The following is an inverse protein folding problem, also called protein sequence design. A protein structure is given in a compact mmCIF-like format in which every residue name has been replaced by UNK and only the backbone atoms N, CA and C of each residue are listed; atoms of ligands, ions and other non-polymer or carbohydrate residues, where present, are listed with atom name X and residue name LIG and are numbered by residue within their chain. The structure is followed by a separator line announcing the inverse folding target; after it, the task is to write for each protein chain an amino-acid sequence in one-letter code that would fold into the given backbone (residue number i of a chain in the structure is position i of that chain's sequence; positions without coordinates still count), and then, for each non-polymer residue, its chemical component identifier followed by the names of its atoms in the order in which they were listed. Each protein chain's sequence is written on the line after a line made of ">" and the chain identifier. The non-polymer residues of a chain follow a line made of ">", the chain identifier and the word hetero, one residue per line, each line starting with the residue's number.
data_IF_381249281513
#
_entry.id   IF_381249281513
#
_cell.length_a   1.000
_cell.length_b   1.000
_cell.length_c   1.000
_cell.angle_alpha   90.00
_cell.angle_beta   90.00
_cell.angle_gamma   90.00
#
_symmetry.space_group_name_H-M   'P 1'
#
loop_
_entity.id
_entity.type
_entity.pdbx_description
1 polymer ?
#
# COMPACT_ATOMS: atom_id res chain seq x y z
N UNK A 1 -7.74 -19.53 24.51
CA UNK A 1 -8.90 -18.53 24.34
C UNK A 1 -9.37 -18.15 25.65
N UNK A 2 -9.11 -17.05 26.21
CA UNK A 2 -9.30 -16.52 27.75
C UNK A 2 -10.90 -15.64 27.03
N UNK A 3 -12.31 -16.37 27.05
CA UNK A 3 -13.16 -15.79 27.01
C UNK A 3 -13.11 -14.75 28.21
N UNK A 4 -12.97 -13.61 27.86
CA UNK A 4 -13.61 -12.36 28.87
C UNK A 4 -14.66 -12.39 29.49
N UNK A 5 -15.06 -12.98 30.28
CA UNK A 5 -16.57 -12.87 30.73
C UNK A 5 -16.63 -11.46 31.25
N UNK A 6 -17.34 -10.84 30.50
CA UNK A 6 -17.90 -9.17 30.89
C UNK A 6 -18.87 -9.70 31.23
N UNK A 7 -19.71 -9.04 32.47
CA UNK A 7 -20.48 -8.90 33.24
C UNK A 7 -21.78 -8.99 32.39
N UNK A 8 -22.69 -9.85 32.56
CA UNK A 8 -24.18 -9.72 31.64
C UNK A 8 -24.92 -8.37 31.16
N UNK A 9 -24.84 -7.25 32.56
CA UNK A 9 -24.79 -5.82 32.45
C UNK A 9 -24.47 -5.25 31.01
N UNK A 10 -23.35 -5.42 30.85
CA UNK A 10 -22.42 -4.97 29.86
C UNK A 10 -22.70 -5.43 27.96
N UNK A 11 -23.62 -6.21 28.57
CA UNK A 11 -24.61 -6.52 26.64
C UNK A 11 -25.41 -5.89 26.61
N UNK A 12 -26.09 -5.12 27.36
CA UNK A 12 -27.68 -4.62 27.55
C UNK A 12 -27.77 -3.13 26.88
N UNK A 13 -26.89 -2.94 26.78
CA UNK A 13 -26.97 -1.68 25.99
C UNK A 13 -26.68 -1.52 24.31
N UNK A 14 -26.18 -2.55 23.88
CA UNK A 14 -25.68 -2.39 22.35
C UNK A 14 -27.07 -3.04 21.56
N UNK A 15 -27.17 -2.21 20.67
CA UNK A 15 -28.06 -2.17 19.84
C UNK A 15 -27.58 -3.28 18.74
N UNK A 16 -29.12 -4.29 17.89
CA UNK A 16 -28.25 -5.12 16.86
C UNK A 16 -27.45 -4.09 15.83
N UNK A 17 -27.97 -2.84 15.55
CA UNK A 17 -27.13 -2.04 14.56
C UNK A 17 -26.09 -1.73 14.95
N UNK A 18 -25.50 -1.95 16.36
CA UNK A 18 -24.18 -1.49 16.71
C UNK A 18 -23.15 -2.81 16.15
N UNK A 19 -23.89 -4.00 16.32
CA UNK A 19 -22.78 -5.07 16.18
C UNK A 19 -22.73 -5.29 14.71
N UNK A 20 -24.06 -4.96 13.74
CA UNK A 20 -23.67 -5.33 12.17
C UNK A 20 -23.04 -3.96 11.98
N UNK A 21 -22.35 -2.72 12.34
CA UNK A 21 -21.47 -1.73 11.75
C UNK A 21 -20.28 -2.52 12.79
N UNK A 22 -20.14 -3.03 13.56
CA UNK A 22 -18.72 -3.34 14.54
C UNK A 22 -18.44 -4.97 13.60
N UNK A 23 -19.29 -6.03 13.09
CA UNK A 23 -18.84 -6.68 11.96
C UNK A 23 -18.28 -6.15 10.74
N UNK A 24 -18.90 -5.18 10.65
CA UNK A 24 -18.49 -4.85 8.96
C UNK A 24 -17.21 -3.97 9.33
N UNK A 25 -17.33 -2.61 10.15
CA UNK A 25 -15.81 -2.33 10.51
C UNK A 25 -14.70 -3.39 10.70
N UNK A 26 -14.93 -3.95 11.62
CA UNK A 26 -14.15 -5.11 12.09
C UNK A 26 -13.75 -6.02 10.65
N UNK A 27 -14.38 -6.41 10.06
CA UNK A 27 -14.37 -7.28 8.51
C UNK A 27 -13.41 -6.43 7.52
N UNK A 28 -13.85 -5.01 7.00
CA UNK A 28 -13.13 -4.40 6.36
C UNK A 28 -11.39 -3.88 6.92
N UNK A 29 -11.59 -3.77 8.50
CA UNK A 29 -9.93 -3.91 8.89
C UNK A 29 -9.40 -4.95 8.81
N UNK A 30 -9.42 -6.24 8.63
CA UNK A 30 -9.23 -7.30 8.81
C UNK A 30 -9.13 -7.78 6.91
N UNK A 31 -9.95 -7.29 6.44
CA UNK A 31 -9.71 -7.05 4.81
C UNK A 31 -8.34 -6.50 4.39
N UNK A 32 -8.76 -5.19 5.30
CA UNK A 32 -7.21 -4.21 4.77
C UNK A 32 -6.23 -4.59 4.80
N UNK A 33 -5.94 -5.66 6.24
CA UNK A 33 -4.69 -6.37 6.96
C UNK A 33 -4.25 -6.99 6.14
N UNK A 34 -5.23 -7.69 5.75
CA UNK A 34 -4.81 -9.19 4.77
C UNK A 34 -4.40 -8.81 3.39
N UNK A 35 -4.95 -8.28 2.88
CA UNK A 35 -4.07 -7.10 1.56
C UNK A 35 -3.02 -6.67 2.00
N UNK A 36 -2.86 -5.32 2.76
CA UNK A 36 -1.34 -5.14 2.78
C UNK A 36 -0.39 -5.97 3.41
N UNK A 37 -0.56 -7.34 4.48
CA UNK A 37 0.11 -8.21 4.38
C UNK A 37 0.72 -8.97 2.98
N UNK A 38 -0.23 -9.36 1.92
CA UNK A 38 0.44 -10.00 0.64
C UNK A 38 1.27 -8.58 0.34
N UNK A 39 0.83 -7.53 0.01
CA UNK A 39 1.65 -6.19 -0.65
C UNK A 39 2.85 -6.18 -0.08
N UNK A 40 3.13 -6.12 1.29
CA UNK A 40 4.02 -5.72 1.32
C UNK A 40 5.09 -7.52 1.35
N UNK A 41 4.94 -8.61 1.52
CA UNK A 41 5.11 -10.05 1.38
C UNK A 41 6.02 -9.58 0.39
N UNK A 42 5.01 -9.34 -1.16
CA UNK A 42 5.88 -8.99 -2.42
C UNK A 42 6.78 -7.92 -2.83
N UNK A 43 6.36 -6.82 -1.92
CA UNK A 43 7.28 -6.05 -1.94
C UNK A 43 9.01 -6.24 -1.56
N UNK A 44 8.67 -6.93 -0.35
CA UNK A 44 10.67 -7.55 0.10
C UNK A 44 11.10 -8.62 -0.97
N UNK A 45 10.20 -9.09 -1.32
CA UNK A 45 10.61 -10.32 -2.72
C UNK A 45 11.46 -9.55 -3.57
N UNK A 46 10.68 -8.09 -4.03
CA UNK A 46 11.18 -7.00 -4.91
C UNK A 46 12.32 -6.14 -4.79
N UNK A 47 12.27 -5.37 -3.08
CA UNK A 47 13.50 -4.94 -3.03
C UNK A 47 14.22 -5.74 -1.49
N UNK A 48 14.58 -6.84 -2.04
CA UNK A 48 16.04 -6.84 -1.30
C UNK A 48 17.02 -6.10 -0.99
N UNK A 49 16.89 -5.62 -0.17
CA UNK A 49 18.26 -4.19 0.14
C UNK A 49 17.99 -3.46 0.30
N UNK A 50 17.05 -2.90 -0.13
CA UNK A 50 16.59 -1.01 0.16
C UNK A 50 15.94 -0.93 1.42
N UNK A 51 16.06 0.16 1.88
CA UNK A 51 15.31 0.32 3.12
C UNK A 51 14.15 0.21 3.60
N UNK A 52 13.51 -0.44 3.79
CA UNK A 52 12.19 -0.85 3.59
C UNK A 52 11.28 0.55 3.77
N UNK A 53 10.64 1.18 2.75
CA UNK A 53 9.64 2.38 3.09
C UNK A 53 8.53 2.02 3.89
N UNK A 54 8.68 3.62 4.76
CA UNK A 54 7.87 3.23 6.08
C UNK A 54 6.30 2.49 5.56
N UNK A 55 6.25 1.66 6.14
CA UNK A 55 4.95 0.97 6.37
C UNK A 55 3.85 1.79 6.50
N UNK A 56 2.79 2.45 6.08
CA UNK A 56 1.85 2.87 6.16
C UNK A 56 0.62 2.34 6.71
N UNK A 57 0.25 2.39 8.02
CA UNK A 57 -1.22 1.97 8.20
C UNK A 57 -2.20 2.68 8.24
N UNK A 58 -2.97 2.15 7.80
CA UNK A 58 -4.43 3.19 7.36
C UNK A 58 -5.50 2.47 8.19
N UNK A 59 -5.22 1.44 9.64
CA UNK A 59 -6.36 1.22 10.03
C UNK A 59 -6.89 2.00 10.71
N UNK A 60 -6.22 3.16 11.06
CA UNK A 60 -6.54 4.65 11.40
C UNK A 60 -8.08 5.05 11.31
N UNK A 61 -8.71 4.76 9.96
CA UNK A 61 -9.63 5.03 9.40
C UNK A 61 -11.41 4.55 10.32
N UNK A 62 -10.71 3.04 10.07
CA UNK A 62 -11.79 2.01 10.75
C UNK A 62 -11.94 2.23 11.91
N UNK A 63 -10.58 2.43 12.94
CA UNK A 63 -10.51 2.81 13.72
C UNK A 63 -11.30 4.03 14.88
N UNK A 64 -10.76 4.83 13.71
CA UNK A 64 -11.84 6.31 14.80
C UNK A 64 -13.10 6.58 13.73
N UNK A 65 -13.73 5.85 12.84
CA UNK A 65 -15.03 5.52 12.44
C UNK A 65 -15.42 4.50 13.30
N UNK A 66 -15.03 3.42 14.05
CA UNK A 66 -15.25 2.79 15.39
C UNK A 66 -15.50 3.65 16.55
N UNK A 67 -14.96 4.35 16.67
CA UNK A 67 -14.71 5.39 18.14
C UNK A 67 -15.43 6.53 18.08
N UNK A 68 -16.01 6.85 16.60
CA UNK A 68 -17.48 7.55 16.63
C UNK A 68 -18.80 6.73 16.78
N UNK A 69 -19.28 6.12 16.11
CA UNK A 69 -20.26 5.32 15.82
C UNK A 69 -20.46 4.26 16.87
N UNK A 70 -19.82 3.71 17.36
CA UNK A 70 -19.88 2.45 18.29
C UNK A 70 -20.00 2.56 19.43
N UNK A 71 -20.29 1.53 20.76
CA UNK A 71 -20.57 1.89 21.91
C UNK A 71 -18.28 1.39 22.65
N UNK A 72 -18.13 2.08 23.51
CA UNK A 72 -16.74 1.67 23.69
C UNK A 72 -16.40 0.42 23.79
N UNK A 73 -17.28 -0.24 24.16
CA UNK A 73 -16.58 -2.10 24.13
C UNK A 73 -16.40 -2.43 22.79
N UNK A 74 -17.32 -2.32 22.17
CA UNK A 74 -17.66 -3.00 20.48
C UNK A 74 -16.38 -2.13 19.99
N UNK A 75 -15.80 -0.88 20.05
CA UNK A 75 -14.89 -0.09 19.39
C UNK A 75 -13.37 -0.52 20.04
N UNK A 76 -13.43 -0.99 21.41
CA UNK A 76 -11.94 -1.48 21.61
C UNK A 76 -12.23 -3.11 20.48
N UNK A 77 -13.01 -3.75 20.60
CA UNK A 77 -12.80 -5.34 19.83
C UNK A 77 -12.72 -5.27 18.84
N UNK A 78 -13.16 -4.48 17.63
CA UNK A 78 -12.79 -3.56 16.27
C UNK A 78 -11.00 -3.20 16.37
N UNK A 79 -10.81 -2.28 17.25
CA UNK A 79 -9.38 -2.04 16.97
C UNK A 79 -8.63 -3.27 17.84
N UNK A 80 -8.98 -4.21 18.50
CA UNK A 80 -8.11 -5.34 19.30
C UNK A 80 -8.25 -6.15 17.52
N UNK A 81 -8.98 -6.33 17.25
CA UNK A 81 -9.37 -6.92 15.80
C UNK A 81 -8.39 -6.85 15.02
N UNK A 82 -8.28 -5.38 14.57
CA UNK A 82 -7.92 -4.85 13.27
C UNK A 82 -6.06 -5.01 13.55
N UNK A 83 -5.99 -4.66 14.80
CA UNK A 83 -4.33 -4.84 15.57
C UNK A 83 -3.96 -6.46 15.26
N UNK A 84 -4.86 -7.13 15.69
CA UNK A 84 -4.15 -8.54 15.57
C UNK A 84 -4.20 -9.33 14.33
N UNK A 85 -4.83 -8.41 13.30
CA UNK A 85 -5.21 -9.16 12.14
C UNK A 85 -3.72 -8.39 11.20
N UNK A 86 -3.30 -7.10 11.49
CA UNK A 86 -2.18 -6.57 11.40
C UNK A 86 -0.72 -7.62 11.47
N UNK A 87 -0.65 -8.07 12.51
CA UNK A 87 0.39 -8.62 13.36
C UNK A 87 0.97 -9.94 12.11
N UNK A 88 0.45 -10.36 11.82
CA UNK A 88 1.09 -11.11 10.08
C UNK A 88 2.45 -10.13 9.42
N UNK A 89 1.44 -9.05 9.01
CA UNK A 89 1.99 -8.37 8.00
C UNK A 89 3.32 -7.38 8.74
N UNK A 90 3.41 -7.61 10.10
CA UNK A 90 4.61 -6.44 10.58
C UNK A 90 5.47 -7.70 10.72
N UNK A 91 4.98 -9.04 11.21
CA UNK A 91 6.29 -9.78 10.99
C UNK A 91 6.78 -9.95 10.07
N UNK A 92 6.11 -9.97 8.68
CA UNK A 92 6.57 -10.55 7.56
C UNK A 92 7.74 -9.08 7.34
N UNK A 93 7.02 -8.14 7.68
CA UNK A 93 8.16 -7.07 7.76
C UNK A 93 9.21 -6.61 8.34
N UNK A 94 9.46 -7.99 9.32
CA UNK A 94 10.89 -8.14 9.64
C UNK A 94 10.97 -6.58 10.87
N UNK A 95 9.94 -6.59 11.48
CA UNK A 95 9.80 -4.94 12.23
C UNK A 95 9.21 -5.80 13.58
N UNK A 96 9.08 -6.64 13.48
CA UNK A 96 8.02 -6.95 13.98
C UNK A 96 8.72 -7.43 15.93
N UNK A 97 9.22 -6.41 16.91
CA UNK A 97 9.27 -6.42 17.45
C UNK A 97 8.08 -6.23 18.50
N UNK A 98 7.47 -7.45 19.75
CA UNK A 98 6.26 -7.43 19.97
C UNK A 98 6.11 -6.71 20.45
N UNK A 99 6.63 -5.72 21.22
CA UNK A 99 6.73 -4.98 22.43
C UNK A 99 5.49 -3.60 21.83
N UNK A 100 6.70 -3.02 20.23
CA UNK A 100 6.50 -2.08 19.49
C UNK A 100 5.29 -2.14 19.15
N UNK A 101 4.60 -3.27 18.84
CA UNK A 101 3.23 -3.14 18.22
C UNK A 101 2.43 -3.65 19.57
N UNK A 102 2.55 -3.68 20.55
CA UNK A 102 1.73 -3.76 21.80
C UNK A 102 1.56 -2.29 22.12
N UNK A 103 2.70 -1.56 22.17
CA UNK A 103 2.60 -0.27 21.80
C UNK A 103 1.76 0.39 20.85
N UNK A 104 2.30 0.90 19.97
CA UNK A 104 1.06 1.25 18.66
C UNK A 104 -0.20 1.11 19.32
N UNK A 105 -0.37 -0.30 19.44
CA UNK A 105 -1.91 -1.24 19.55
C UNK A 105 -2.78 -0.06 20.42
N UNK A 106 -1.90 0.05 21.73
CA UNK A 106 -2.22 0.61 22.92
C UNK A 106 -2.68 1.82 22.81
N UNK A 107 -1.45 2.61 21.92
CA UNK A 107 -1.82 4.32 21.57
C UNK A 107 -2.62 4.24 20.86
N UNK A 108 -3.37 3.52 19.61
CA UNK A 108 -4.73 3.57 18.88
C UNK A 108 -5.51 3.85 19.74
N UNK A 109 -5.84 2.82 20.73
CA UNK A 109 -6.93 2.47 21.51
C UNK A 109 -7.23 3.47 22.37
N UNK A 110 -6.20 4.02 22.79
CA UNK A 110 -6.17 5.27 23.79
C UNK A 110 -6.60 6.40 23.00
N UNK A 111 -5.92 6.67 21.64
CA UNK A 111 -6.40 7.93 20.70
C UNK A 111 -7.95 7.85 20.33
N UNK A 112 -8.27 6.50 20.25
CA UNK A 112 -10.31 5.90 20.15
C UNK A 112 -10.58 6.17 21.15
N UNK A 113 -10.37 5.89 22.30
CA UNK A 113 -11.01 6.25 23.29
C UNK A 113 -11.29 7.39 23.57
N UNK A 114 -10.40 8.40 23.58
CA UNK A 114 -10.61 9.91 23.87
C UNK A 114 -11.54 10.83 22.70
N UNK A 115 -11.03 10.09 21.44
CA UNK A 115 -12.06 10.61 20.46
C UNK A 115 -13.48 10.20 20.50
N UNK A 116 -14.33 8.89 21.36
CA UNK A 116 -14.73 8.58 21.54
C UNK A 116 -15.71 9.23 22.71
N UNK A 117 -15.06 9.33 23.68
CA UNK A 117 -15.43 10.77 24.53
C UNK A 117 -15.53 11.71 23.93
N UNK A 118 -14.91 12.50 23.77
CA UNK A 118 -15.10 13.66 23.01
C UNK A 118 -16.66 13.77 21.82
N UNK A 119 -16.51 13.30 20.87
CA UNK A 119 -17.77 12.86 20.12
C UNK A 119 -19.17 12.46 20.67
N UNK A 120 -19.25 11.65 22.24
CA UNK A 120 -20.45 11.66 22.63
C UNK A 120 -20.69 12.69 23.56
N UNK A 121 -19.66 13.34 24.21
CA UNK A 121 -20.08 14.69 25.09
C UNK A 121 -20.48 15.61 24.46
N UNK A 122 -20.29 16.03 23.15
CA UNK A 122 -20.50 17.15 22.31
C UNK A 122 -22.11 17.39 21.71
N UNK A 123 -22.41 18.86 22.13
CA UNK A 123 -24.13 18.72 21.49
C UNK A 123 -24.26 18.73 20.32
N UNK A 124 -23.55 19.22 19.61
CA UNK A 124 -23.38 19.71 18.07
C UNK A 124 -22.90 18.32 17.87
N UNK A 125 -23.54 17.39 17.00
CA UNK A 125 -22.75 15.99 15.96
C UNK A 125 -21.19 16.27 15.28
N UNK A 126 -21.21 17.17 14.64
CA UNK A 126 -20.64 17.90 13.66
C UNK A 126 -19.10 18.36 14.61
N UNK A 127 -19.36 19.34 15.10
CA UNK A 127 -18.65 20.15 16.02
C UNK A 127 -17.77 18.66 17.02
N UNK A 128 -18.35 17.79 17.49
CA UNK A 128 -18.19 16.77 18.48
C UNK A 128 -17.20 16.03 17.10
N UNK A 129 -17.11 15.64 16.04
CA UNK A 129 -16.59 14.72 15.31
C UNK A 129 -15.13 15.30 15.14
N UNK A 130 -15.22 16.49 14.72
CA UNK A 130 -13.97 17.69 14.52
C UNK A 130 -13.16 17.78 15.78
N UNK A 131 -13.92 17.74 16.89
CA UNK A 131 -13.05 17.99 17.69
C UNK A 131 -12.79 16.26 18.09
N UNK A 132 -13.44 15.30 17.89
CA UNK A 132 -12.88 13.96 17.81
C UNK A 132 -11.19 13.51 17.31
N UNK A 133 -11.89 13.98 15.87
CA UNK A 133 -10.65 14.24 14.47
C UNK A 133 -9.00 15.01 15.41
N UNK A 134 -9.51 16.16 15.80
CA UNK A 134 -8.59 16.81 16.76
C UNK A 134 -7.58 16.12 17.81
N UNK A 135 -8.08 15.50 18.56
CA UNK A 135 -7.60 14.62 20.11
C UNK A 135 -7.34 13.82 18.92
N UNK A 136 -7.99 12.70 18.21
CA UNK A 136 -7.22 11.70 17.48
C UNK A 136 -5.82 11.41 17.49
N UNK A 137 -6.16 12.87 16.86
CA UNK A 137 -4.68 12.84 15.92
C UNK A 137 -3.46 13.72 16.80
N UNK A 138 -3.80 14.93 18.30
CA UNK A 138 -2.65 14.97 18.83
C UNK A 138 -2.60 13.52 19.89
N UNK A 139 -3.62 12.89 20.38
CA UNK A 139 -2.62 11.85 21.52
C UNK A 139 -1.90 10.61 20.57
N UNK A 140 -2.65 10.51 19.32
CA UNK A 140 -1.49 9.47 18.78
C UNK A 140 -0.07 10.19 18.43
N UNK A 141 0.13 11.59 17.95
CA UNK A 141 1.12 12.21 17.75
C UNK A 141 2.28 12.12 18.87
N UNK A 142 1.71 12.77 20.01
CA UNK A 142 2.21 12.86 21.21
C UNK A 142 2.31 11.78 21.95
N UNK A 143 1.82 10.60 21.91
CA UNK A 143 2.41 9.33 22.24
C UNK A 143 3.11 8.48 21.54
N UNK A 144 3.58 8.84 20.35
CA UNK A 144 4.57 8.44 19.22
C UNK A 144 5.71 9.20 19.51
N UNK A 145 5.44 10.71 19.32
CA UNK A 145 6.72 11.55 19.90
C UNK A 145 7.67 11.24 21.82
N UNK A 146 5.97 10.70 22.49
CA UNK A 146 7.23 10.55 23.90
C UNK A 146 7.53 9.29 23.78
N UNK A 147 6.93 8.08 22.52
CA UNK A 147 8.32 6.85 22.38
C UNK A 147 9.43 7.33 21.72
N UNK A 148 9.37 7.68 20.83
CA UNK A 148 10.68 8.44 20.30
C UNK A 148 11.52 8.88 21.33
N UNK A 149 11.39 9.59 22.44
CA UNK A 149 11.96 10.65 23.20
C UNK A 149 12.49 9.52 23.88
N UNK A 150 11.58 8.59 24.97
CA UNK A 150 11.81 7.88 25.37
C UNK A 150 12.62 6.84 25.21
N UNK A 151 13.25 6.46 23.51
CA UNK A 151 14.27 5.68 22.82
C UNK A 151 15.12 6.75 22.44
N UNK A 152 15.58 8.14 23.21
CA UNK A 152 16.57 8.63 23.02
C UNK A 152 16.91 9.15 21.44
N UNK A 153 15.37 8.75 20.47
CA UNK A 153 15.54 9.10 19.14
C UNK A 153 15.17 10.70 19.14
N UNK A 154 15.79 11.84 19.34
CA UNK A 154 15.22 13.19 19.39
C UNK A 154 15.31 13.43 17.92
N UNK A 155 16.01 12.78 16.97
CA UNK A 155 16.16 13.43 15.66
C UNK A 155 15.14 13.44 14.96
N UNK A 156 14.81 11.79 15.17
CA UNK A 156 13.43 11.06 14.87
C UNK A 156 12.36 12.24 14.82
N UNK A 157 12.26 12.33 16.60
CA UNK A 157 10.94 13.02 17.15
C UNK A 157 10.95 14.68 16.08
N UNK A 158 11.80 14.89 16.32
CA UNK A 158 11.82 16.09 15.70
C UNK A 158 11.57 16.41 13.69
N UNK A 159 11.68 15.25 13.25
CA UNK A 159 11.34 14.38 11.96
C UNK A 159 9.76 14.61 12.05
N UNK A 160 9.49 14.02 13.18
CA UNK A 160 7.46 13.24 12.80
C UNK A 160 7.30 14.63 12.92
N UNK A 161 7.44 15.86 14.07
CA UNK A 161 6.74 17.22 14.04
C UNK A 161 6.44 17.60 13.23
N UNK A 162 7.08 17.34 11.70
CA UNK A 162 6.99 17.95 10.44
C UNK A 162 5.62 17.66 9.89
N UNK A 163 5.17 18.64 9.00
CA UNK A 163 3.82 18.50 8.36
C UNK A 163 3.70 17.30 7.05
N UNK A 164 4.69 16.94 6.49
CA UNK A 164 4.75 15.44 5.50
C UNK A 164 3.93 14.22 6.19
N UNK A 165 4.33 13.68 7.19
CA UNK A 165 3.88 12.65 7.70
C UNK A 165 2.63 12.23 8.14
N UNK A 166 1.91 13.91 8.23
CA UNK A 166 0.18 13.85 8.97
C UNK A 166 -0.37 13.83 7.42
N UNK A 167 -0.24 14.24 6.66
CA UNK A 167 -0.87 14.29 5.40
C UNK A 167 -1.82 13.23 4.78
N UNK A 168 -1.30 11.88 5.12
CA UNK A 168 -1.52 10.67 5.01
C UNK A 168 -2.76 10.52 6.04
N UNK A 169 -2.28 10.62 7.34
CA UNK A 169 -3.51 10.50 8.32
C UNK A 169 -4.39 11.60 8.28
N UNK A 170 -4.43 12.79 8.06
CA UNK A 170 -5.93 13.57 7.50
C UNK A 170 -6.39 12.69 6.03
N UNK A 171 -5.86 12.14 5.11
CA UNK A 171 -6.31 11.61 4.06
C UNK A 171 -7.55 10.09 4.93
N UNK A 172 -6.71 9.62 5.82
CA UNK A 172 -7.55 8.18 6.65
C UNK A 172 -8.34 8.99 7.40
N UNK A 173 -8.43 9.99 7.98
CA UNK A 173 -9.29 10.73 9.16
C UNK A 173 -10.37 11.10 7.60
N UNK A 174 -10.49 12.13 6.83
CA UNK A 174 -11.36 12.12 5.83
C UNK A 174 -11.96 11.04 5.27
N UNK A 175 -11.40 10.02 5.04
CA UNK A 175 -11.65 8.38 4.58
C UNK A 175 -13.12 8.17 5.91
N UNK A 176 -12.33 7.98 7.06
CA UNK A 176 -13.24 7.58 7.98
C UNK A 176 -14.38 8.85 8.57
N UNK A 177 -14.35 9.79 8.22
CA UNK A 177 -15.59 10.81 8.61
C UNK A 177 -16.60 10.71 7.73
N UNK A 178 -16.23 10.62 6.38
CA UNK A 178 -16.88 9.96 5.02
C UNK A 178 -17.53 8.78 5.43
N UNK A 179 -17.31 7.76 6.30
CA UNK A 179 -17.94 6.40 6.67
C UNK A 179 -18.91 6.90 7.57
N UNK A 180 -18.65 7.28 8.39
CA UNK A 180 -19.56 8.25 9.65
C UNK A 180 -20.65 8.72 9.08
N UNK A 181 -20.29 9.61 8.09
CA UNK A 181 -21.82 10.15 7.32
C UNK A 181 -22.38 9.49 6.73
N UNK A 182 -21.62 8.65 5.77
CA UNK A 182 -22.82 7.38 5.36
C UNK A 182 -23.81 6.47 6.09
N UNK A 183 -23.00 6.02 7.54
CA UNK A 183 -23.66 5.47 7.98
C UNK A 183 -24.86 6.32 9.06
N UNK A 184 -24.84 7.46 8.82
CA UNK A 184 -25.54 8.84 9.58
C UNK A 184 -26.93 8.88 8.99
N UNK A 185 -26.42 8.66 7.49
CA UNK A 185 -27.24 9.20 6.24
C UNK A 185 -27.85 7.67 6.03
N UNK A 186 -27.73 6.44 6.66
CA UNK A 186 -28.16 5.32 6.29
C UNK A 186 -27.85 4.79 5.19
N UNK A 187 -27.06 5.31 4.67
CA UNK A 187 -26.43 4.87 3.36
C UNK A 187 -25.08 3.53 4.08
N UNK A 188 -25.50 3.06 4.62
CA UNK A 188 -24.73 1.84 5.16
C UNK A 188 -23.84 0.85 4.38
N UNK A 189 -24.70 0.03 3.32
CA UNK A 189 -24.19 -0.23 2.60
C UNK A 189 -22.87 0.22 1.30
N UNK A 190 -23.12 1.84 1.71
CA UNK A 190 -21.78 2.04 0.94
C UNK A 190 -20.80 2.71 1.38
N UNK A 191 -20.26 2.06 2.87
CA UNK A 191 -18.99 1.85 3.73
C UNK A 191 -18.25 1.04 3.05
N UNK A 192 -18.25 -0.12 2.75
CA UNK A 192 -17.60 -1.22 1.78
C UNK A 192 -16.77 -0.47 0.79
N UNK A 193 -17.34 0.84 0.32
CA UNK A 193 -16.39 1.61 -0.69
C UNK A 193 -15.24 2.52 0.02
N UNK A 194 -15.36 2.41 1.59
CA UNK A 194 -14.01 2.63 2.09
C UNK A 194 -13.08 1.75 1.61
N UNK A 195 -13.21 0.69 1.84
CA UNK A 195 -11.78 -0.83 1.51
C UNK A 195 -11.21 -0.59 -0.16
N UNK A 196 -12.03 -0.12 -0.74
CA UNK A 196 -11.00 -0.08 -2.29
C UNK A 196 -10.48 1.50 -2.19
N UNK A 197 -11.18 3.02 -1.38
CA UNK A 197 -10.62 4.12 -1.36
C UNK A 197 -9.41 4.12 -0.50
N UNK A 198 -9.48 3.03 0.74
CA UNK A 198 -8.09 2.98 1.32
C UNK A 198 -6.81 1.88 0.79
N UNK A 199 -7.12 1.22 -0.17
CA UNK A 199 -6.22 0.28 -1.10
C UNK A 199 -5.62 1.68 -1.87
N UNK A 200 -6.47 2.33 -2.57
CA UNK A 200 -6.13 3.07 -3.72
C UNK A 200 -5.11 4.52 -2.82
N UNK A 201 -5.70 4.75 -1.99
CA UNK A 201 -4.62 5.44 -1.10
C UNK A 201 -3.21 4.32 -0.74
N UNK A 202 -3.56 3.44 -0.30
CA UNK A 202 -2.66 3.08 0.07
C UNK A 202 -1.09 2.50 -1.31
N UNK A 203 -1.88 2.52 -2.19
CA UNK A 203 -1.22 2.73 -3.59
C UNK A 203 -0.53 3.55 -4.12
N UNK A 204 -1.29 4.62 -3.71
CA UNK A 204 -1.30 6.03 -4.10
C UNK A 204 0.26 6.51 -3.52
N UNK A 205 0.46 6.01 -2.06
CA UNK A 205 1.31 6.39 -1.14
C UNK A 205 3.05 5.64 -1.49
N UNK A 206 2.57 4.30 -1.72
CA UNK A 206 3.49 3.27 -2.18
C UNK A 206 4.48 3.78 -3.19
N UNK A 207 3.58 4.16 -3.81
CA UNK A 207 4.15 4.63 -5.51
C UNK A 207 4.86 6.63 -5.51
N UNK A 208 4.25 6.95 -4.31
CA UNK A 208 4.70 8.43 -4.49
C UNK A 208 6.25 7.81 -3.55
N UNK A 209 6.02 7.15 -2.55
CA UNK A 209 7.36 6.86 -2.14
C UNK A 209 8.38 5.83 -2.54
N UNK A 210 7.86 5.38 -3.26
CA UNK A 210 8.71 4.78 -4.28
C UNK A 210 9.69 5.59 -5.59
N UNK A 211 9.19 6.47 -5.79
CA UNK A 211 9.49 7.67 -6.54
C UNK A 211 10.45 8.39 -6.13
N UNK A 212 10.37 8.91 -4.63
CA UNK A 212 11.07 9.27 -3.91
C UNK A 212 12.47 8.92 -3.42
N UNK A 213 12.11 7.13 -3.24
CA UNK A 213 13.43 7.02 -2.70
C UNK A 213 14.43 6.17 -4.29
N UNK A 214 13.71 6.20 -5.88
CA UNK A 214 14.27 6.07 -6.61
C UNK A 214 14.82 6.85 -6.88
N UNK A 215 14.45 8.62 -7.10
CA UNK A 215 15.29 10.03 -7.06
C UNK A 215 16.63 9.61 -6.07
N UNK A 216 16.68 9.44 -4.70
CA UNK A 216 17.73 9.26 -3.94
C UNK A 216 19.09 7.70 -3.89
N UNK A 217 18.36 6.76 -4.68
CA UNK A 217 19.00 5.77 -4.69
C UNK A 217 19.28 5.16 -6.30
N UNK A 218 20.74 5.42 -6.66
CA UNK A 218 21.12 4.30 -8.32
C UNK A 218 21.02 3.22 -7.87
N UNK A 219 19.43 2.70 -7.98
CA UNK A 219 19.66 1.58 -7.75
C UNK A 219 20.14 1.05 -9.27
N UNK A 220 20.77 0.03 -9.06
CA UNK A 220 21.71 -0.69 -9.90
C UNK A 220 20.21 -1.77 -9.96
N UNK A 221 20.26 -2.35 -11.42
CA UNK A 221 19.26 -3.51 -11.97
C UNK A 221 19.83 -4.63 -11.09
N UNK A 222 18.63 -5.12 -10.48
CA UNK A 222 18.88 -6.55 -10.18
C UNK A 222 19.49 -7.58 -11.06
N UNK A 223 20.52 -8.51 -10.25
CA UNK A 223 21.04 -9.30 -11.37
C UNK A 223 20.06 -10.53 -11.77
N UNK A 224 19.96 -11.27 -12.85
CA UNK A 224 19.17 -11.99 -13.19
C UNK A 224 18.37 -13.03 -13.11
N UNK A 225 19.20 -13.68 -12.07
CA UNK A 225 18.96 -14.51 -11.17
C UNK A 225 17.88 -14.18 -9.77
N UNK A 226 18.46 -12.87 -9.25
CA UNK A 226 17.61 -12.60 -8.33
C UNK A 226 16.29 -12.02 -8.57
N UNK A 227 16.17 -11.12 -10.33
CA UNK A 227 14.86 -10.30 -10.27
C UNK A 227 14.34 -11.41 -10.88
N UNK A 228 14.22 -13.10 -11.66
CA UNK A 228 13.86 -13.97 -11.97
C UNK A 228 13.25 -15.06 -11.10
N UNK A 229 13.78 -14.82 -9.93
CA UNK A 229 13.03 -15.69 -8.33
C UNK A 229 12.06 -14.86 -7.85
N UNK A 230 12.42 -13.66 -8.00
CA UNK A 230 11.75 -12.26 -7.56
C UNK A 230 10.26 -12.22 -8.34
N UNK A 231 10.55 -12.34 -9.64
CA UNK A 231 9.32 -12.16 -10.52
C UNK A 231 8.53 -12.95 -10.61
N UNK A 232 9.55 -14.17 -10.53
CA UNK A 232 8.15 -15.58 -10.41
C UNK A 232 7.83 -15.73 -9.23
N UNK A 233 7.32 -15.65 -8.02
CA UNK A 233 7.28 -15.34 -6.84
C UNK A 233 6.08 -14.72 -7.21
N UNK A 234 6.09 -13.49 -7.46
CA UNK A 234 5.48 -12.55 -7.65
C UNK A 234 4.20 -12.50 -8.55
N UNK A 235 4.38 -13.28 -9.63
CA UNK A 235 3.54 -13.56 -10.76
C UNK A 235 2.59 -14.75 -10.36
N UNK A 236 3.50 -15.26 -9.56
CA UNK A 236 2.72 -16.98 -9.01
C UNK A 236 1.80 -15.99 -7.66
N UNK A 237 1.97 -15.02 -7.27
CA UNK A 237 1.55 -14.91 -6.00
C UNK A 237 -0.03 -13.45 -6.29
N UNK A 238 -0.18 -12.98 -7.42
CA UNK A 238 -0.63 -11.82 -7.28
C UNK A 238 -1.64 -12.46 -8.68
N UNK A 239 -2.87 -11.74 -8.48
CA UNK A 239 -4.22 -11.70 -9.76
C UNK A 239 -3.83 -10.86 -10.79
N UNK A 240 -3.46 -9.50 -10.73
CA UNK A 240 -2.79 -8.71 -11.58
C UNK A 240 -1.38 -8.26 -11.93
N UNK A 241 -0.27 -8.28 -12.64
CA UNK A 241 1.18 -8.38 -12.89
C UNK A 241 1.22 -7.90 -13.94
N UNK A 242 2.31 -6.98 -14.60
CA UNK A 242 2.52 -6.99 -15.83
C UNK A 242 4.49 -6.50 -15.95
N UNK A 243 4.61 -7.50 -16.63
CA UNK A 243 5.88 -7.09 -16.91
C UNK A 243 6.24 -6.35 -18.65
N UNK A 244 7.48 -5.49 -18.48
CA UNK A 244 8.18 -5.07 -19.72
C UNK A 244 9.32 -5.15 -19.44
N UNK A 245 9.37 -5.89 -21.00
CA UNK A 245 10.69 -6.32 -21.42
C UNK A 245 11.62 -5.20 -22.27
N UNK A 246 13.00 -5.22 -22.02
CA UNK A 246 13.26 -4.23 -23.19
C UNK A 246 14.50 -4.81 -23.18
N UNK A 247 14.45 -4.76 -24.75
CA UNK A 247 16.18 -5.14 -25.26
C UNK A 247 16.89 -3.90 -25.54
N UNK A 248 18.00 -3.80 -25.46
CA UNK A 248 19.22 -2.41 -25.38
C UNK A 248 20.91 -3.01 -25.40
N UNK A 249 21.32 -2.43 -26.20
CA UNK A 249 23.01 -2.39 -26.23
C UNK A 249 23.53 -1.97 -24.82
N UNK A 250 22.32 -0.82 -24.13
CA UNK A 250 22.90 0.04 -23.26
C UNK A 250 22.30 0.37 -22.00
N UNK A 251 21.95 -0.98 -21.26
CA UNK A 251 20.66 -1.25 -20.19
C UNK A 251 21.06 -0.05 -18.96
N UNK A 252 22.30 0.43 -18.99
CA UNK A 252 22.30 1.15 -17.38
C UNK A 252 21.80 2.52 -17.92
N UNK A 253 21.66 3.32 -19.79
CA UNK A 253 21.11 4.41 -19.97
C UNK A 253 19.35 4.22 -20.01
N UNK A 254 18.80 2.61 -20.16
CA UNK A 254 17.92 2.38 -20.23
C UNK A 254 16.86 2.33 -18.75
N UNK A 255 17.67 1.82 -18.07
CA UNK A 255 17.23 1.58 -16.53
C UNK A 255 17.59 3.04 -15.92
N UNK A 256 18.12 3.94 -16.01
CA UNK A 256 17.22 5.31 -15.30
C UNK A 256 16.59 6.08 -16.19
N UNK A 257 16.33 5.70 -17.67
CA UNK A 257 14.90 6.28 -18.38
C UNK A 257 13.79 5.80 -18.03
N UNK A 258 13.72 4.04 -17.44
CA UNK A 258 12.31 3.43 -17.75
C UNK A 258 12.22 3.97 -15.87
N UNK A 259 13.02 3.67 -14.85
CA UNK A 259 13.16 4.44 -13.54
C UNK A 259 12.03 5.49 -13.31
N UNK A 260 12.62 6.55 -14.58
CA UNK A 260 11.85 8.06 -14.32
C UNK A 260 10.64 8.02 -15.47
N UNK A 261 9.88 7.26 -15.99
CA UNK A 261 8.73 7.02 -16.70
C UNK A 261 7.74 6.27 -16.27
N UNK A 262 8.13 5.05 -15.64
CA UNK A 262 7.67 3.56 -14.92
C UNK A 262 7.03 3.93 -13.77
N UNK A 263 7.42 4.24 -12.63
CA UNK A 263 7.63 4.09 -11.01
C UNK A 263 7.50 2.22 -11.28
N UNK A 264 7.94 1.62 -11.54
CA UNK A 264 8.33 0.33 -11.55
C UNK A 264 8.40 -0.70 -10.47
N UNK A 265 7.75 -1.74 -10.13
CA UNK A 265 8.48 -2.26 -8.61
C UNK A 265 9.32 -2.79 -8.71
N UNK A 266 9.97 -3.74 -9.36
CA UNK A 266 11.51 -4.35 -9.43
C UNK A 266 12.00 -3.84 -11.28
N UNK A 267 13.37 -3.88 -11.16
CA UNK A 267 14.03 -3.38 -12.55
C UNK A 267 14.70 -4.56 -12.40
N UNK A 268 15.57 -5.40 -13.19
CA UNK A 268 16.50 -6.57 -13.45
C UNK A 268 17.11 -6.98 -14.64
N UNK A 269 18.42 -7.77 -14.77
CA UNK A 269 18.62 -8.09 -16.28
C UNK A 269 17.94 -9.45 -16.33
N UNK A 270 17.79 -9.25 -17.71
CA UNK A 270 17.49 -10.36 -18.49
C UNK A 270 18.31 -10.67 -19.56
N UNK A 271 19.20 -11.80 -19.56
CA UNK A 271 20.77 -11.99 -20.51
C UNK A 271 21.69 -10.35 -20.22
N UNK A 272 21.93 -10.56 -21.48
CA UNK A 272 23.21 -9.95 -21.73
C UNK A 272 22.88 -8.61 -22.13
N UNK A 273 22.21 -8.22 -23.08
CA UNK A 273 21.26 -7.26 -23.67
C UNK A 273 19.81 -6.70 -23.04
N UNK A 274 19.29 -7.28 -21.99
CA UNK A 274 17.96 -7.50 -21.41
C UNK A 274 17.66 -7.04 -20.19
N UNK A 275 16.42 -5.76 -20.44
CA UNK A 275 15.89 -5.27 -18.91
C UNK A 275 14.64 -5.95 -18.72
N UNK A 276 14.16 -6.57 -17.66
CA UNK A 276 12.70 -6.49 -16.85
C UNK A 276 12.04 -5.73 -16.52
N UNK A 277 11.26 -5.28 -16.47
CA UNK A 277 10.49 -4.36 -15.40
C UNK A 277 9.28 -5.28 -15.39
N UNK A 278 9.11 -5.00 -13.45
CA UNK A 278 7.91 -5.77 -12.84
C UNK A 278 7.22 -5.05 -12.77
N UNK A 279 5.63 -4.72 -12.97
CA UNK A 279 5.02 -3.82 -12.43
C UNK A 279 3.40 -4.43 -11.46
N UNK A 280 3.21 -4.59 -10.53
CA UNK A 280 2.13 -4.77 -10.24
C UNK A 280 1.27 -4.20 -9.69
N UNK A 281 -0.05 -4.93 -9.88
CA UNK A 281 -1.57 -4.38 -9.93
C UNK A 281 -1.36 -3.31 -10.90
N UNK A 282 -0.73 -3.92 -12.45
CA UNK A 282 -0.74 -3.52 -13.38
C UNK A 282 -1.51 -3.89 -14.51
N UNK A 283 -2.80 -3.18 -14.72
CA UNK A 283 -3.22 -3.87 -15.89
C UNK A 283 -2.47 -4.04 -17.25
N UNK A 284 -3.05 -5.60 -18.26
CA UNK A 284 -1.93 -5.32 -19.60
C UNK A 284 -2.38 -3.90 -20.70
N UNK A 285 -3.28 -3.46 -20.62
CA UNK A 285 -3.70 -2.10 -21.23
C UNK A 285 -2.70 -1.48 -20.55
N UNK A 286 -2.47 -0.76 -19.28
CA UNK A 286 -1.52 0.11 -18.63
C UNK A 286 -0.45 -0.01 -18.76
N UNK A 287 -0.02 -1.28 -18.88
CA UNK A 287 1.34 -1.48 -19.11
C UNK A 287 1.91 -1.73 -20.51
N UNK A 288 1.10 -1.72 -21.60
CA UNK A 288 1.21 -1.24 -22.78
C UNK A 288 1.26 0.07 -22.97
N UNK A 289 0.34 0.92 -22.31
CA UNK A 289 0.20 2.63 -22.43
C UNK A 289 1.90 3.19 -21.76
N UNK A 290 2.10 2.59 -20.81
CA UNK A 290 3.63 2.32 -20.44
C UNK A 290 4.86 2.13 -21.26
N UNK A 291 4.79 0.93 -21.61
CA UNK A 291 5.66 0.56 -23.14
C UNK A 291 5.49 1.51 -23.96
N UNK A 292 4.79 1.95 -24.58
CA UNK A 292 4.63 3.39 -25.18
C UNK A 292 5.61 4.53 -24.90
N UNK A 293 5.16 4.88 -23.89
CA UNK A 293 5.66 5.77 -23.34
C UNK A 293 7.32 5.62 -23.35
N UNK A 294 7.58 4.62 -22.80
CA UNK A 294 8.75 4.52 -23.04
C UNK A 294 10.04 4.28 -23.93
N UNK A 295 9.48 3.83 -25.44
CA UNK A 295 9.51 3.79 -26.45
C UNK A 295 10.05 5.40 -26.91
N UNK A 296 8.77 6.16 -26.73
CA UNK A 296 9.21 7.53 -27.06
C UNK A 296 10.08 8.42 -26.58
N UNK A 297 10.30 7.70 -25.10
CA UNK A 297 10.91 8.35 -24.14
C UNK A 297 12.83 8.10 -24.66
N UNK A 298 12.82 6.85 -25.01
CA UNK A 298 14.28 6.33 -25.02
C UNK A 298 14.41 6.90 -26.69
N UNK A 299 13.52 7.05 -27.86
CA UNK A 299 13.65 7.34 -28.85
C UNK A 299 14.08 8.94 -28.72
N UNK A 300 13.40 9.71 -27.47
CA UNK A 300 13.53 11.00 -27.71
C UNK A 300 15.36 11.81 -27.22
N UNK A 301 15.56 10.74 -26.36
CA UNK A 301 16.93 10.61 -25.99
C UNK A 301 17.97 9.83 -27.17
N UNK A 302 17.72 9.57 -28.02
CA UNK A 302 18.64 8.52 -28.68
C UNK A 302 19.05 7.60 -28.65
N UNK A 303 18.58 6.89 -27.31
CA UNK A 303 18.72 5.32 -26.98
C UNK A 303 18.27 4.25 -27.68
N UNK A 304 19.25 3.75 -28.66
CA UNK A 304 18.38 2.27 -29.22
C UNK A 304 17.76 1.36 -28.75
N UNK A 305 16.64 0.44 -28.07
CA UNK A 305 15.85 -0.33 -27.77
C UNK A 305 14.32 -0.86 -27.97
N UNK A 306 14.50 -1.69 -27.81
CA UNK A 306 13.12 -2.41 -28.16
C UNK A 306 12.19 -2.53 -26.90
N UNK A 307 10.74 -2.36 -26.76
CA UNK A 307 9.66 -2.63 -25.54
C UNK A 307 8.87 -3.23 -26.18
N UNK A 308 8.78 -4.38 -25.19
CA UNK A 308 7.22 -4.74 -25.09
C UNK A 308 7.01 -5.34 -23.78
N UNK A 309 5.33 -5.54 -23.84
CA UNK A 309 4.53 -5.63 -22.46
C UNK A 309 3.34 -6.83 -22.65
N UNK A 310 3.60 -7.54 -21.49
CA UNK A 310 2.80 -8.64 -21.52
C UNK A 310 1.69 -8.36 -20.15
N UNK A 311 0.88 -8.90 -19.69
CA UNK A 311 0.64 -8.61 -18.23
C UNK A 311 -0.82 -9.44 -18.09
N UNK A 312 -0.82 -10.65 -16.67
CA UNK A 312 -1.42 -11.37 -16.23
C UNK A 312 -3.03 -10.94 -15.80
N UNK A 313 -4.38 -11.13 -16.17
CA UNK A 313 -4.39 -12.46 -16.66
C UNK A 313 -4.28 -12.90 -18.13
N UNK A 314 -4.60 -11.46 -18.95
CA UNK A 314 -4.80 -11.60 -20.36
C UNK A 314 -3.90 -12.17 -21.19
N UNK A 315 -2.70 -12.22 -20.90
CA UNK A 315 -0.84 -12.83 -21.38
C UNK A 315 -0.94 -13.88 -21.16
N UNK A 316 -0.69 -14.82 -20.24
CA UNK A 316 -0.45 -15.57 -19.46
C UNK A 316 -0.84 -15.63 -17.64
N UNK A 317 -0.04 -16.59 -17.39
CA UNK A 317 -0.44 -16.62 -15.29
C UNK A 317 1.02 -17.04 -15.37
N UNK A 318 2.22 -17.45 -16.22
CA UNK A 318 3.34 -17.84 -15.48
C UNK A 318 4.62 -16.52 -15.63
N UNK A 319 5.41 -16.75 -15.34
CA UNK A 319 6.42 -15.67 -15.43
C UNK A 319 6.72 -16.06 -17.01
N UNK A 320 7.22 -17.28 -17.20
CA UNK A 320 7.42 -17.72 -18.46
C UNK A 320 6.69 -17.69 -19.90
N UNK A 321 4.93 -17.36 -19.66
CA UNK A 321 4.13 -16.89 -20.25
C UNK A 321 4.65 -15.40 -20.62
N UNK A 322 4.45 -14.92 -20.01
CA UNK A 322 4.19 -13.21 -19.70
C UNK A 322 5.76 -12.77 -20.86
N UNK A 323 6.46 -13.44 -20.62
CA UNK A 323 7.84 -13.63 -20.87
C UNK A 323 7.99 -13.83 -22.68
N UNK A 324 7.84 -15.15 -22.82
CA UNK A 324 7.27 -15.46 -24.63
C UNK A 324 6.53 -14.82 -24.79
N UNK A 325 5.67 -13.84 -24.80
CA UNK A 325 4.32 -12.87 -25.08
C UNK A 325 5.67 -11.72 -25.84
N UNK A 326 6.13 -11.26 -24.72
CA UNK A 326 7.13 -10.10 -24.84
C UNK A 326 8.35 -10.12 -26.27
N UNK A 327 8.68 -11.65 -25.82
CA UNK A 327 9.53 -12.06 -26.70
C UNK A 327 9.25 -12.07 -28.26
N UNK A 328 7.79 -12.87 -28.18
CA UNK A 328 7.75 -12.64 -29.58
C UNK A 328 6.83 -11.35 -30.35
N UNK A 329 6.48 -10.86 -29.84
CA UNK A 329 6.26 -8.69 -29.64
C UNK A 329 7.53 -8.55 -30.07
N UNK A 330 8.51 -8.78 -29.93
CA UNK A 330 10.25 -8.26 -30.08
C UNK A 330 10.47 -8.51 -31.56
N UNK A 331 10.34 -9.61 -31.79
CA UNK A 331 10.75 -10.61 -32.83
C UNK A 331 10.05 -10.05 -34.46
N UNK A 332 8.23 -9.99 -33.69
CA UNK A 332 7.27 -9.09 -34.90
C UNK A 332 8.02 -7.70 -35.29
N UNK A 333 8.65 -7.05 -34.38
CA UNK A 333 9.12 -5.41 -34.78
C UNK A 333 10.08 -5.41 -34.96
N UNK A 334 10.94 -6.24 -34.66
CA UNK A 334 12.34 -6.46 -35.64
C UNK A 334 12.44 -6.52 -37.00
N UNK A 335 11.60 -7.64 -37.21
CA UNK A 335 10.67 -8.23 -38.38
C UNK A 335 10.54 -6.90 -39.11
N UNK A 336 9.47 -6.04 -38.90
CA UNK A 336 8.96 -5.12 -39.09
C UNK A 336 9.89 -3.98 -39.37
N UNK A 337 10.88 -3.80 -39.09
CA UNK A 337 11.78 -2.94 -39.18
C UNK A 337 12.91 -3.33 -39.90
N UNK A 338 13.01 -4.51 -40.38
CA UNK A 338 13.90 -4.65 -41.70
C UNK A 338 13.53 -4.65 -43.02
N UNK A 339 12.21 -4.66 -43.30
CA UNK A 339 11.76 -4.73 -43.82
C UNK A 339 11.51 -3.02 -44.41
N UNK A 340 11.71 -1.90 -44.12
CA UNK A 340 11.67 -1.04 -44.23
C UNK A 340 13.16 -0.20 -44.46
N UNK A 341 13.90 -0.65 -44.22
CA UNK A 341 15.53 -0.41 -44.58
C UNK A 341 15.14 -0.13 -45.95
N UNK A 342 15.33 0.86 -46.75
CA UNK A 342 15.74 0.32 -48.09
C UNK A 342 16.78 0.00 -48.72
N UNK A 343 16.83 -1.20 -49.50
CA UNK A 343 17.89 -1.49 -49.75
C UNK A 343 19.03 -0.58 -50.97
N UNK A 344 20.31 0.03 -49.97
CA UNK A 344 20.91 1.05 -50.03
C UNK A 344 22.14 0.00 -51.11
#
# INVERSE_FOLDING_TARGET
>A
MAAVLLPASFWQAISRSDVEIAVALGTLSIAYSTYTCSAERVRRTLHQGAEAARYSNLLAIWGFAAAVLLPLELMWVVAVAGAAAEWPARRVAGRARLYRHVYSTAGAVLAATAAHAVSSSSVDRWLGIALAVLVYVAIGALLIVAAMLAAGERSAARAFLQPSPYRVEVCCLAIAVGVVALVDVRLGMLVWLSLPAAVGLQRTITRTRLRDVADDALLQPMGQEAWSIAATEVVAALPVVAIIRITTADPVAVSAVARLQAGCDAIGYLGQDGLGMLLVDCPSLSAEALAARLRTALRTKGIAGHVAAAGKPRDGYTLNDLLAICEAELVARDAAHDHLRPEN
#
